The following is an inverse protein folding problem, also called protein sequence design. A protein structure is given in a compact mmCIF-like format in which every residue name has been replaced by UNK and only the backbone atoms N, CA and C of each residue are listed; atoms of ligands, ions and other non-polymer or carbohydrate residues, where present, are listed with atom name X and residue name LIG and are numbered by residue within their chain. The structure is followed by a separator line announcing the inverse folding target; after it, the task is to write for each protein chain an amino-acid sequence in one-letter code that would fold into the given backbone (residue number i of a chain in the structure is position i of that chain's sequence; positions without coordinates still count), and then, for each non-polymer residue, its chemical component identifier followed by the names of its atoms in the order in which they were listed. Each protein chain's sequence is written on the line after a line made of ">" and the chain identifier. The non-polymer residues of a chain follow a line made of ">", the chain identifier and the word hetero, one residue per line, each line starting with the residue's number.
data_IF_373529697626
#
_entry.id   IF_373529697626
#
_cell.length_a   1.000
_cell.length_b   1.000
_cell.length_c   1.000
_cell.angle_alpha   90.00
_cell.angle_beta   90.00
_cell.angle_gamma   90.00
#
_symmetry.space_group_name_H-M   'P 1'
#
loop_
_entity.id
_entity.type
_entity.pdbx_description
1 polymer ?
#
# COMPACT_ATOMS: atom_id res chain seq x y z
N UNK A 1 -11.30 -11.15 -16.78
CA UNK A 1 -10.21 -11.88 -17.23
C UNK A 1 -9.96 -13.18 -16.56
N UNK A 2 -9.67 -14.39 -16.65
CA UNK A 2 -9.70 -15.76 -16.45
C UNK A 2 -7.65 -16.10 -16.06
N UNK A 3 -7.17 -15.49 -14.62
CA UNK A 3 -5.57 -15.42 -14.62
C UNK A 3 -5.18 -17.36 -14.86
N UNK A 4 -4.75 -17.37 -15.45
CA UNK A 4 -3.90 -19.08 -16.14
C UNK A 4 -3.40 -19.30 -14.81
N UNK A 5 -2.35 -18.69 -13.95
CA UNK A 5 -1.37 -18.97 -12.81
C UNK A 5 -1.04 -18.04 -12.15
N UNK A 6 -0.27 -17.69 -10.88
CA UNK A 6 -0.29 -16.98 -10.08
C UNK A 6 1.18 -16.59 -10.14
N UNK A 7 1.51 -15.45 -9.72
CA UNK A 7 2.82 -14.67 -9.07
C UNK A 7 3.25 -14.00 -8.15
N UNK A 8 4.33 -14.64 -7.59
CA UNK A 8 4.24 -13.62 -5.75
C UNK A 8 5.45 -12.76 -6.57
N UNK A 9 4.99 -11.74 -5.74
CA UNK A 9 6.08 -10.16 -6.10
C UNK A 9 6.43 -10.07 -4.49
N UNK A 10 7.48 -10.48 -4.24
CA UNK A 10 8.43 -10.33 -2.69
C UNK A 10 8.70 -8.57 -2.53
N UNK A 11 8.09 -7.94 -1.98
CA UNK A 11 8.28 -6.00 -1.80
C UNK A 11 8.19 -5.88 0.08
N UNK A 12 9.37 -6.31 0.16
CA UNK A 12 9.60 -6.46 1.84
C UNK A 12 9.98 -4.91 2.57
N UNK A 13 9.20 -4.08 2.13
CA UNK A 13 9.50 -2.27 2.75
C UNK A 13 8.79 -2.53 3.88
N UNK A 14 9.80 -1.62 4.50
CA UNK A 14 9.38 -0.63 5.58
C UNK A 14 9.62 0.86 6.08
N UNK A 15 9.35 1.21 4.75
CA UNK A 15 9.67 2.77 4.70
C UNK A 15 8.49 3.53 5.23
N UNK A 16 7.16 3.12 5.33
CA UNK A 16 5.98 3.60 5.76
C UNK A 16 5.74 2.87 7.13
N UNK A 17 6.64 2.11 7.89
CA UNK A 17 6.44 2.07 9.19
C UNK A 17 8.08 1.82 9.76
N UNK A 18 8.32 0.76 10.38
CA UNK A 18 9.43 0.87 11.33
C UNK A 18 9.93 -0.33 11.09
N UNK A 19 11.40 -0.74 11.03
CA UNK A 19 11.65 -2.29 10.74
C UNK A 19 12.11 -3.23 12.41
N UNK A 20 10.46 -3.51 12.73
CA UNK A 20 10.18 -4.42 13.71
C UNK A 20 9.91 -5.92 13.06
N UNK A 21 9.93 -5.79 11.98
CA UNK A 21 9.63 -7.42 11.59
C UNK A 21 8.92 -7.93 10.74
N UNK A 22 8.45 -6.57 10.14
CA UNK A 22 7.20 -6.94 8.90
C UNK A 22 7.62 -7.31 7.85
N UNK A 23 9.14 -6.87 7.00
CA UNK A 23 9.54 -7.06 6.28
C UNK A 23 10.30 -8.92 6.23
N UNK A 24 10.39 -9.61 7.09
CA UNK A 24 10.41 -10.83 7.01
C UNK A 24 9.23 -12.05 6.84
N UNK A 25 8.33 -11.08 6.20
CA UNK A 25 6.91 -12.00 5.85
C UNK A 25 7.00 -12.77 5.14
N UNK A 26 7.38 -12.01 3.90
CA UNK A 26 7.26 -12.66 2.15
C UNK A 26 8.29 -14.21 2.69
N UNK A 27 9.45 -13.54 3.00
CA UNK A 27 10.16 -14.68 3.63
C UNK A 27 9.65 -16.34 4.32
N UNK A 28 8.91 -15.62 5.55
CA UNK A 28 8.48 -16.92 6.05
C UNK A 28 6.84 -17.29 5.68
N UNK A 29 6.53 -16.85 5.00
CA UNK A 29 5.16 -17.51 4.01
C UNK A 29 5.76 -18.26 3.11
N UNK A 30 7.05 -17.36 2.96
CA UNK A 30 7.49 -18.93 1.54
C UNK A 30 8.29 -20.09 2.08
N UNK A 31 8.20 -19.66 3.16
CA UNK A 31 8.72 -20.86 3.54
C UNK A 31 8.01 -22.05 4.25
N UNK A 32 6.66 -20.98 4.64
CA UNK A 32 5.61 -22.38 5.15
C UNK A 32 5.00 -22.44 3.87
N UNK A 33 5.26 -22.71 2.43
CA UNK A 33 4.71 -23.43 1.35
C UNK A 33 3.84 -22.34 1.01
N UNK A 34 3.79 -21.31 0.73
CA UNK A 34 2.71 -20.36 0.17
C UNK A 34 3.02 -20.46 -1.41
N UNK A 35 4.00 -20.38 -2.07
CA UNK A 35 4.07 -20.45 -3.55
C UNK A 35 3.66 -21.80 -4.18
N UNK A 36 3.95 -23.11 -3.11
CA UNK A 36 3.16 -24.75 -3.86
C UNK A 36 1.91 -24.59 -3.30
N UNK A 37 1.45 -23.74 -2.34
CA UNK A 37 -0.08 -24.13 -2.11
C UNK A 37 -1.01 -22.97 -3.23
N UNK A 38 -0.33 -21.75 -3.59
CA UNK A 38 -0.91 -21.00 -5.11
C UNK A 38 -0.65 -21.88 -6.23
N UNK A 39 0.20 -22.68 -6.01
CA UNK A 39 0.81 -23.19 -7.71
C UNK A 39 1.78 -21.35 -8.27
N UNK A 40 2.05 -20.91 -7.34
CA UNK A 40 2.98 -19.63 -8.07
C UNK A 40 4.18 -19.75 -8.14
N UNK A 41 4.50 -19.11 -9.39
CA UNK A 41 6.26 -19.10 -9.51
C UNK A 41 6.60 -17.36 -8.78
N UNK A 42 7.63 -17.67 -8.43
CA UNK A 42 8.52 -16.16 -7.75
C UNK A 42 8.65 -15.39 -8.99
N UNK A 43 8.50 -13.82 -8.74
CA UNK A 43 9.12 -12.69 -9.32
C UNK A 43 10.80 -12.77 -9.09
N UNK A 44 11.57 -11.94 -9.58
CA UNK A 44 12.67 -11.73 -8.46
C UNK A 44 12.22 -10.69 -7.68
N UNK A 45 12.55 -11.02 -6.29
CA UNK A 45 12.59 -9.94 -5.08
C UNK A 45 12.96 -8.86 -5.08
N UNK A 46 12.29 -7.53 -4.75
CA UNK A 46 12.58 -6.21 -5.07
C UNK A 46 13.51 -5.87 -3.25
N UNK A 47 14.13 -5.24 -3.46
CA UNK A 47 14.97 -4.49 -2.11
C UNK A 47 14.82 -3.02 -2.17
N UNK A 48 13.69 -2.75 -1.10
CA UNK A 48 13.77 -1.79 -0.28
C UNK A 48 14.44 -0.51 -0.60
N UNK A 49 14.89 0.61 -0.26
CA UNK A 49 15.82 1.57 0.55
C UNK A 49 16.16 1.31 1.83
N UNK A 50 16.98 1.80 1.84
CA UNK A 50 17.63 2.16 3.37
C UNK A 50 16.62 2.37 4.21
N UNK A 51 16.12 2.37 5.13
CA UNK A 51 15.33 2.89 5.70
C UNK A 51 15.57 4.26 6.98
N UNK A 52 15.17 5.46 6.83
CA UNK A 52 15.73 6.38 7.79
C UNK A 52 14.44 6.79 8.80
N UNK A 53 14.97 6.76 9.82
CA UNK A 53 13.97 6.99 11.59
C UNK A 53 13.41 8.75 11.20
N UNK A 54 14.04 9.47 10.38
CA UNK A 54 13.64 10.86 10.46
C UNK A 54 12.28 11.30 9.51
N UNK A 55 11.51 11.81 10.17
CA UNK A 55 10.38 12.37 9.64
C UNK A 55 10.87 13.64 8.70
N UNK A 56 10.36 13.51 7.25
CA UNK A 56 10.60 14.74 7.02
C UNK A 56 9.65 15.76 6.87
N UNK A 57 9.86 17.20 7.48
CA UNK A 57 9.10 17.99 7.56
C UNK A 57 8.29 18.77 6.99
N UNK A 58 8.61 18.62 5.60
CA UNK A 58 7.34 18.91 4.73
C UNK A 58 6.36 18.10 4.23
N UNK A 59 6.16 16.62 4.26
CA UNK A 59 5.33 15.90 4.50
C UNK A 59 4.87 14.92 5.53
N UNK A 60 5.35 15.37 6.64
CA UNK A 60 5.21 14.83 8.03
C UNK A 60 5.08 13.59 8.13
N UNK A 61 6.31 12.92 7.24
CA UNK A 61 6.00 11.47 6.85
C UNK A 61 7.53 10.60 6.80
N UNK A 62 7.74 9.76 7.19
CA UNK A 62 8.66 8.56 7.30
C UNK A 62 9.05 8.21 5.83
N UNK A 63 10.26 8.57 5.41
CA UNK A 63 10.89 8.15 4.08
C UNK A 63 10.12 8.51 2.75
N UNK A 64 9.44 9.71 3.34
CA UNK A 64 8.55 9.53 1.93
C UNK A 64 9.60 9.89 0.40
N UNK A 65 10.20 10.78 0.08
CA UNK A 65 11.11 10.54 -0.93
C UNK A 65 11.47 9.09 -1.11
N UNK A 66 12.07 8.30 -0.48
CA UNK A 66 12.11 7.02 -0.57
C UNK A 66 11.04 5.60 -1.02
N UNK A 67 9.91 6.00 -0.36
CA UNK A 67 8.61 5.75 -0.89
C UNK A 67 8.07 6.01 -2.70
N UNK A 68 8.28 7.56 -2.50
CA UNK A 68 7.58 7.82 -3.79
C UNK A 68 8.79 7.50 -4.89
N UNK A 69 9.96 6.90 -4.88
CA UNK A 69 11.31 6.88 -5.70
C UNK A 69 10.76 4.85 -6.23
N UNK A 70 10.56 4.50 -4.78
CA UNK A 70 10.61 2.71 -4.87
C UNK A 70 8.97 2.37 -5.01
N UNK A 71 8.12 3.28 -5.30
CA UNK A 71 6.32 2.92 -5.38
C UNK A 71 6.31 2.54 -7.13
N UNK A 72 7.10 3.46 -8.18
CA UNK A 72 7.09 3.15 -8.95
C UNK A 72 8.10 1.58 -9.63
N UNK A 73 9.16 1.22 -9.04
CA UNK A 73 10.03 -0.33 -8.83
C UNK A 73 8.88 -1.07 -8.70
N UNK A 74 7.94 -1.22 -7.61
CA UNK A 74 7.13 -1.78 -7.36
C UNK A 74 6.05 -2.31 -8.17
N UNK A 75 5.34 -0.59 -8.51
CA UNK A 75 4.18 -0.17 -10.53
C UNK A 75 5.24 -1.30 -11.47
N UNK A 76 6.38 -1.45 -11.68
CA UNK A 76 6.82 -2.09 -12.78
C UNK A 76 7.00 -3.55 -12.67
N UNK A 77 7.49 -3.83 -11.24
CA UNK A 77 7.15 -5.63 -11.02
C UNK A 77 5.38 -5.86 -11.10
N UNK A 78 4.70 -5.27 -10.93
CA UNK A 78 3.38 -6.01 -10.85
C UNK A 78 2.74 -5.78 -12.19
N UNK A 79 3.26 -4.88 -13.40
CA UNK A 79 3.12 -4.57 -14.43
C UNK A 79 3.81 -5.83 -14.97
N UNK A 80 4.82 -5.66 -14.84
CA UNK A 80 5.56 -7.32 -15.64
C UNK A 80 4.63 -8.81 -15.46
N UNK A 81 4.12 -8.82 -13.90
CA UNK A 81 3.29 -10.01 -13.71
C UNK A 81 2.08 -9.86 -14.86
N UNK A 82 1.58 -9.05 -14.59
CA UNK A 82 0.34 -8.83 -15.43
C UNK A 82 0.37 -8.48 -16.92
N UNK A 83 1.63 -8.48 -17.92
CA UNK A 83 1.94 -8.50 -19.22
C UNK A 83 2.06 -10.03 -19.38
N UNK A 84 1.69 -10.73 -18.50
CA UNK A 84 2.17 -12.06 -18.43
C UNK A 84 0.83 -13.22 -18.57
N UNK A 85 -0.04 -12.18 -18.78
CA UNK A 85 -2.00 -12.69 -18.23
C UNK A 85 -1.32 -13.75 -16.77
N UNK A 86 -0.55 -12.86 -16.17
CA UNK A 86 -0.64 -14.29 -14.58
C UNK A 86 -1.54 -12.89 -13.40
N UNK A 87 -1.38 -13.46 -12.08
CA UNK A 87 -2.33 -12.62 -11.11
C UNK A 87 -1.02 -12.48 -10.48
N UNK A 88 -1.07 -10.91 -9.99
CA UNK A 88 0.20 -10.92 -8.95
C UNK A 88 -0.52 -11.04 -7.67
N UNK A 89 0.58 -12.04 -6.80
CA UNK A 89 0.10 -11.78 -5.57
C UNK A 89 1.50 -10.85 -4.49
N UNK A 90 1.36 -9.85 -4.21
CA UNK A 90 2.71 -8.97 -3.51
C UNK A 90 2.65 -9.70 -2.11
N UNK A 91 3.98 -9.37 -2.09
CA UNK A 91 4.00 -10.06 -0.52
C UNK A 91 4.78 -9.12 -0.07
N UNK A 92 4.36 -7.73 0.98
CA UNK A 92 4.76 -6.91 1.39
C UNK A 92 5.79 -6.85 2.91
N UNK A 93 6.10 -5.84 3.23
CA UNK A 93 6.40 -5.79 4.57
C UNK A 93 5.27 -4.76 5.39
N UNK A 94 5.10 -3.46 5.18
CA UNK A 94 4.21 -2.27 5.61
C UNK A 94 3.25 -2.22 4.74
N UNK A 95 1.85 -1.26 4.97
CA UNK A 95 0.42 -0.88 4.19
C UNK A 95 0.89 0.08 2.67
N UNK A 96 2.49 1.02 2.93
CA UNK A 96 2.65 1.74 2.02
C UNK A 96 2.97 1.30 0.55
N UNK A 97 3.20 -0.23 0.61
CA UNK A 97 3.19 -0.67 -0.38
C UNK A 97 1.93 -0.91 -1.20
N UNK A 98 0.76 -0.35 -1.20
CA UNK A 98 -0.26 -0.43 -1.75
C UNK A 98 -0.08 0.99 -2.70
N UNK A 99 0.35 2.13 -2.51
CA UNK A 99 0.89 3.25 -3.80
C UNK A 99 1.67 2.29 -5.13
N UNK A 100 2.52 1.21 -4.76
CA UNK A 100 3.55 1.05 -5.63
C UNK A 100 2.08 -0.09 -6.54
N UNK A 101 1.23 -0.89 -6.04
CA UNK A 101 0.61 -1.73 -6.65
C UNK A 101 -0.75 -1.18 -7.48
N UNK A 102 -1.09 0.18 -6.66
CA UNK A 102 -2.20 0.84 -7.35
C UNK A 102 -1.52 1.72 -8.19
N UNK A 103 -0.64 2.24 -8.47
CA UNK A 103 -0.13 2.82 -9.46
C UNK A 103 0.16 1.73 -10.47
N UNK A 104 0.57 0.91 -10.33
CA UNK A 104 0.70 0.20 -11.66
C UNK A 104 -0.54 -0.28 -12.30
N UNK A 105 -1.42 -0.34 -11.25
CA UNK A 105 -3.39 -0.61 -12.04
C UNK A 105 -3.91 0.75 -12.69
N UNK A 106 -2.83 1.82 -12.36
CA UNK A 106 -3.24 3.32 -12.44
C UNK A 106 -3.08 3.53 -13.69
N UNK A 107 -1.45 2.98 -14.50
CA UNK A 107 -1.02 2.83 -15.70
C UNK A 107 -1.68 2.05 -16.48
N UNK A 108 -2.82 1.51 -16.15
CA UNK A 108 -3.49 0.44 -17.04
C UNK A 108 -5.15 1.04 -17.30
N UNK A 109 -4.99 1.68 -16.51
CA UNK A 109 -6.38 2.06 -16.26
C UNK A 109 -7.48 2.60 -14.85
N UNK A 110 -8.66 2.51 -14.92
CA UNK A 110 -9.61 2.65 -13.59
C UNK A 110 -9.75 1.36 -13.32
N UNK A 111 -9.34 1.40 -12.05
CA UNK A 111 -9.75 0.01 -11.16
C UNK A 111 -10.33 0.13 -10.03
N UNK A 112 -10.99 -0.55 -9.16
CA UNK A 112 -11.33 -0.22 -7.95
C UNK A 112 -10.57 -1.27 -6.88
N UNK A 113 -10.58 -0.59 -5.93
CA UNK A 113 -9.94 -1.06 -4.26
C UNK A 113 -10.65 -1.79 -3.17
N UNK A 114 -10.51 -3.03 -3.34
CA UNK A 114 -11.12 -3.46 -1.68
C UNK A 114 -10.36 -3.37 -0.82
N UNK A 115 -9.84 -2.59 0.22
CA UNK A 115 -9.34 -2.23 1.12
C UNK A 115 -9.88 -3.37 2.68
N UNK A 116 -9.17 -4.11 2.75
CA UNK A 116 -9.18 -5.28 3.87
C UNK A 116 -8.33 -4.75 5.05
N UNK A 117 -8.63 -4.09 6.03
CA UNK A 117 -8.01 -4.01 7.16
C UNK A 117 -8.61 -3.89 8.39
N UNK A 118 -7.76 -3.68 9.29
CA UNK A 118 -8.37 -3.42 11.01
C UNK A 118 -8.24 -1.52 11.24
N UNK A 119 -7.82 -1.31 10.56
CA UNK A 119 -7.28 0.62 10.55
C UNK A 119 -7.91 0.72 9.24
N UNK A 120 -8.52 2.60 9.31
CA UNK A 120 -8.84 2.60 7.78
C UNK A 120 -7.46 3.15 6.59
N UNK A 121 -6.66 3.50 7.90
CA UNK A 121 -5.21 4.08 7.03
C UNK A 121 -5.54 5.26 6.53
N UNK A 122 -6.11 6.19 7.18
CA UNK A 122 -6.91 7.09 6.50
C UNK A 122 -6.32 8.55 7.13
N UNK A 123 -5.43 8.64 8.06
CA UNK A 123 -4.93 10.09 8.73
C UNK A 123 -4.54 11.02 7.66
N UNK A 124 -4.52 12.12 8.38
CA UNK A 124 -3.83 12.96 7.40
C UNK A 124 -2.35 13.29 8.13
N UNK A 125 -1.34 13.31 7.56
CA UNK A 125 0.36 13.55 8.17
C UNK A 125 0.06 14.46 9.35
N UNK A 126 -0.80 15.76 9.33
CA UNK A 126 -0.96 16.42 10.55
C UNK A 126 -1.44 15.78 12.06
N UNK A 127 -2.52 14.77 11.45
CA UNK A 127 -2.82 13.87 13.10
C UNK A 127 -2.03 12.53 12.88
N UNK A 128 -1.34 11.79 12.49
CA UNK A 128 -0.24 11.28 12.48
C UNK A 128 1.06 11.65 13.67
N UNK A 129 0.89 11.40 14.20
CA UNK A 129 2.26 11.38 15.42
C UNK A 129 3.61 10.88 15.06
N UNK A 130 3.67 10.21 14.33
CA UNK A 130 4.35 8.78 14.47
C UNK A 130 5.34 8.91 12.58
N UNK A 131 4.36 10.23 11.70
CA UNK A 131 4.65 9.68 10.09
C UNK A 131 4.73 8.78 9.85
N UNK A 132 4.31 7.64 10.03
CA UNK A 132 3.90 6.53 9.16
C UNK A 132 3.07 6.15 8.59
N UNK A 133 3.54 6.14 6.83
CA UNK A 133 2.87 6.12 5.81
C UNK A 133 1.99 5.01 5.61
N UNK A 134 2.29 3.98 6.29
CA UNK A 134 1.10 2.38 6.53
C UNK A 134 0.27 3.39 7.55
N UNK A 135 -0.12 4.22 8.00
CA UNK A 135 -1.56 4.51 8.67
C UNK A 135 -2.09 5.57 7.85
N UNK A 136 -1.86 6.24 6.36
CA UNK A 136 -2.09 6.81 5.94
C UNK A 136 -2.30 6.34 4.24
N UNK A 137 -2.07 5.39 3.68
CA UNK A 137 -1.58 4.72 2.04
C UNK A 137 -3.16 4.62 1.74
N UNK A 138 -3.93 4.31 2.31
CA UNK A 138 -5.59 4.58 1.58
C UNK A 138 -5.52 6.53 1.04
N UNK A 139 -5.94 7.02 2.34
CA UNK A 139 -5.37 8.57 2.41
C UNK A 139 -4.63 8.99 0.91
N UNK A 140 -3.45 8.44 1.02
CA UNK A 140 -2.70 8.49 -0.38
C UNK A 140 -3.22 8.04 -1.52
N UNK A 141 -3.16 6.98 -1.42
CA UNK A 141 -3.88 6.46 -2.72
C UNK A 141 -5.17 6.82 -3.04
N UNK A 142 -6.12 7.57 -2.09
CA UNK A 142 -7.21 8.29 -2.90
C UNK A 142 -7.06 9.57 -3.05
N UNK A 143 -5.67 10.06 -2.89
CA UNK A 143 -5.08 11.71 -3.18
C UNK A 143 -5.21 12.52 -2.15
N UNK A 144 -5.54 12.05 -0.81
CA UNK A 144 -5.43 12.75 0.13
C UNK A 144 -4.31 12.89 1.01
N UNK A 145 -3.17 14.10 0.83
CA UNK A 145 -2.04 13.85 1.42
C UNK A 145 -0.84 14.94 0.69
N UNK A 146 0.31 15.07 1.06
CA UNK A 146 1.19 15.40 -0.11
C UNK A 146 1.45 15.24 -1.66
N UNK A 147 1.85 15.79 -2.44
CA UNK A 147 1.71 15.82 -3.85
C UNK A 147 2.91 14.75 -4.02
N UNK A 148 3.91 14.75 -3.38
CA UNK A 148 5.03 13.44 -3.29
C UNK A 148 4.40 11.99 -3.43
N UNK A 149 3.26 12.20 -2.55
CA UNK A 149 2.93 10.80 -2.03
C UNK A 149 1.45 10.12 -3.29
N UNK A 150 0.88 11.28 -3.09
CA UNK A 150 -0.17 11.34 -4.06
C UNK A 150 -0.32 10.63 -5.20
N UNK A 151 0.36 12.16 -5.84
CA UNK A 151 1.00 11.98 -7.02
C UNK A 151 1.92 11.62 -8.13
N UNK A 152 2.10 10.40 -7.58
CA UNK A 152 2.98 9.29 -8.45
C UNK A 152 2.61 9.50 -9.66
N UNK A 153 3.24 9.94 -10.72
CA UNK A 153 3.76 10.44 -11.83
C UNK A 153 2.48 11.12 -12.95
N UNK A 154 2.08 11.91 -11.90
CA UNK A 154 1.22 12.81 -12.65
C UNK A 154 -0.04 11.96 -12.18
N UNK A 155 -0.56 11.19 -11.57
CA UNK A 155 -1.85 10.12 -11.85
C UNK A 155 -2.60 10.27 -10.99
N UNK A 156 -2.75 11.37 -9.71
CA UNK A 156 -3.68 11.34 -8.66
C UNK A 156 -5.12 11.47 -9.17
N UNK A 157 -6.03 10.59 -8.68
CA UNK A 157 -5.83 9.77 -7.46
C UNK A 157 -5.54 8.60 -8.58
N UNK A 158 -4.27 7.74 -7.47
CA UNK A 158 -4.13 6.12 -7.98
C UNK A 158 -5.43 5.20 -8.03
N UNK A 159 -6.50 5.49 -6.97
CA UNK A 159 -7.73 5.17 -6.88
C UNK A 159 -8.77 5.90 -6.27
N UNK A 160 -9.85 6.18 -7.18
CA UNK A 160 -10.41 7.06 -7.17
C UNK A 160 -11.59 6.44 -6.02
N UNK A 161 -12.15 7.32 -4.51
CA UNK A 161 -12.69 7.01 -3.82
C UNK A 161 -14.08 6.44 -3.97
N UNK A 162 -14.93 7.10 -5.05
CA UNK A 162 -16.01 6.28 -5.63
C UNK A 162 -15.97 4.61 -5.94
N UNK A 163 -14.67 3.88 -6.53
CA UNK A 163 -13.96 2.80 -6.89
C UNK A 163 -13.76 2.23 -5.66
N UNK A 164 -13.64 2.92 -4.61
CA UNK A 164 -13.19 2.07 -3.45
C UNK A 164 -14.16 1.85 -2.01
N UNK A 165 -13.47 0.05 -1.24
CA UNK A 165 -14.65 -0.14 -0.79
C UNK A 165 -13.48 -0.33 0.53
N UNK A 166 -13.95 0.23 1.77
CA UNK A 166 -12.99 -0.14 3.13
C UNK A 166 -13.75 -0.86 3.99
N UNK A 167 -13.26 -2.07 4.26
CA UNK A 167 -13.82 -3.39 4.74
C UNK A 167 -12.99 -3.86 6.02
N UNK A 168 -13.97 -3.65 7.43
CA UNK A 168 -13.35 -4.55 8.75
C UNK A 168 -12.58 -3.24 9.84
N UNK A 169 -12.34 -1.79 9.33
CA UNK A 169 -11.61 -1.19 10.28
C UNK A 169 -12.66 -0.97 11.63
N UNK A 170 -11.93 -1.08 12.49
CA UNK A 170 -12.07 -0.87 14.18
C UNK A 170 -11.76 0.21 15.01
N UNK A 171 -11.09 0.95 14.44
CA UNK A 171 -9.75 2.21 15.31
C UNK A 171 -11.07 3.72 14.98
N UNK A 172 -12.26 3.71 15.13
CA UNK A 172 -12.49 5.34 15.29
C UNK A 172 -11.96 5.61 15.96
N UNK A 173 -12.33 5.15 17.50
CA UNK A 173 -11.97 5.66 19.02
C UNK A 173 -10.71 6.67 18.95
N UNK A 174 -9.67 5.81 18.32
CA UNK A 174 -8.12 5.84 18.27
C UNK A 174 -7.75 6.99 16.79
N UNK A 175 -8.37 7.05 16.22
CA UNK A 175 -8.97 8.18 15.13
C UNK A 175 -9.10 9.50 15.79
N UNK A 176 -10.53 9.59 16.24
CA UNK A 176 -11.20 10.56 17.06
C UNK A 176 -9.64 10.65 18.35
N UNK A 177 -8.89 10.21 19.07
CA UNK A 177 -8.39 10.98 20.27
C UNK A 177 -6.84 11.05 19.33
N UNK A 178 -6.60 10.93 18.13
CA UNK A 178 -5.66 11.84 17.40
C UNK A 178 -5.76 12.80 16.28
N UNK A 179 -7.27 13.05 16.45
CA UNK A 179 -7.60 14.17 15.45
C UNK A 179 -7.79 14.19 13.89
N UNK A 180 -7.81 12.41 13.87
CA UNK A 180 -8.09 12.14 12.12
C UNK A 180 -9.76 12.25 11.97
N UNK A 181 -9.37 12.48 10.40
CA UNK A 181 -10.99 12.92 9.74
C UNK A 181 -11.47 11.69 9.38
N UNK A 182 -13.33 11.41 9.56
CA UNK A 182 -13.46 10.19 9.05
C UNK A 182 -13.21 10.07 7.64
N UNK A 183 -13.34 8.41 6.95
CA UNK A 183 -13.33 8.33 5.55
C UNK A 183 -14.32 9.46 4.68
N UNK A 184 -14.01 9.61 3.18
CA UNK A 184 -15.20 10.22 2.69
C UNK A 184 -16.47 9.41 2.66
N UNK A 185 -17.48 10.55 2.37
CA UNK A 185 -18.70 9.92 2.05
C UNK A 185 -19.01 9.14 0.78
N UNK A 186 -17.80 9.59 -0.07
CA UNK A 186 -17.35 8.83 -1.07
C UNK A 186 -16.89 7.25 -1.48
N UNK A 187 -16.30 6.83 -0.45
CA UNK A 187 -15.53 5.85 -0.08
C UNK A 187 -16.72 4.73 0.38
N UNK A 188 -17.12 3.83 -0.06
CA UNK A 188 -18.39 2.57 0.88
C UNK A 188 -17.16 1.81 1.80
N UNK A 189 -18.13 2.43 3.08
CA UNK A 189 -16.69 2.11 4.24
C UNK A 189 -18.10 0.53 5.00
N UNK A 190 -17.58 -0.52 5.15
CA UNK A 190 -17.94 -1.55 6.64
C UNK A 190 -17.17 -1.44 7.30
N UNK A 191 -17.83 -0.92 8.35
CA UNK A 191 -17.17 -1.23 10.41
C UNK A 191 -17.30 -2.56 10.52
N UNK A 192 -16.53 -3.39 11.62
CA UNK A 192 -16.31 -3.86 11.97
C UNK A 192 -16.84 -3.98 13.83
N UNK A 193 -17.68 -4.25 14.48
CA UNK A 193 -17.47 -4.34 16.26
C UNK A 193 -16.44 -4.43 16.52
#
# INVERSE_FOLDING_TARGET
>A
MRYRHYTIVEAPSVLGLKPTGVEQLPQALMRYGLAQRLQARSATPLVPPVYDPEIDPATRTLNAEAIAQWSPELADAVENVLDRDEFPVVLGGDCSILLGCTLALRRRGRYGLLFIDGHADFYQPEANPNGEAASMDLAFATGHGPALLTDLEGRAPLVRAEDTVAFGFRDMDEQADYGSQPLPDTITAFELP
#
